data_IF_833781508482
#
_entry.id   IF_833781508482
#
_cell.length_a   1.000
_cell.length_b   1.000
_cell.length_c   1.000
_cell.angle_alpha   90.00
_cell.angle_beta   90.00
_cell.angle_gamma   90.00
#
_symmetry.space_group_name_H-M   'P 1'
#
loop_
_entity.id
_entity.type
_entity.pdbx_description
1 polymer ?
#
# COMPACT_ATOMS: atom_id res chain seq x y z
N UNK A 1 -13.60 -11.78 17.62
CA UNK A 1 -12.70 -12.77 16.91
C UNK A 1 -11.62 -12.42 17.94
N UNK A 2 -11.05 -12.91 18.79
CA UNK A 2 -9.78 -13.16 20.08
C UNK A 2 -8.76 -12.62 19.01
N UNK A 3 -7.76 -11.66 18.75
CA UNK A 3 -7.07 -11.51 18.33
C UNK A 3 -5.47 -12.63 19.00
N UNK A 4 -4.41 -13.58 17.76
CA UNK A 4 -3.94 -14.54 18.66
C UNK A 4 -3.14 -13.26 19.80
N UNK A 5 -3.14 -13.93 20.73
CA UNK A 5 -2.08 -13.59 21.85
C UNK A 5 -0.79 -13.74 21.91
N UNK A 6 -0.19 -12.92 21.73
CA UNK A 6 1.61 -13.25 21.46
C UNK A 6 2.18 -12.16 19.86
N UNK A 7 1.74 -11.86 19.47
CA UNK A 7 2.08 -11.39 17.94
C UNK A 7 3.01 -9.73 18.22
N UNK A 8 3.95 -9.91 18.14
CA UNK A 8 4.99 -8.21 18.09
C UNK A 8 3.93 -7.44 17.72
N UNK A 9 3.16 -6.39 18.19
CA UNK A 9 2.57 -5.58 18.20
C UNK A 9 3.10 -3.81 17.91
N UNK A 10 3.04 -2.91 17.10
CA UNK A 10 3.92 -1.58 17.09
C UNK A 10 2.98 -0.59 16.72
N UNK A 11 2.78 0.18 17.30
CA UNK A 11 2.24 1.80 16.84
C UNK A 11 2.94 2.29 15.61
N UNK A 12 2.25 2.14 14.36
CA UNK A 12 3.05 3.11 13.09
C UNK A 12 2.13 4.46 13.19
N UNK A 13 2.59 5.70 13.06
CA UNK A 13 1.55 6.70 12.89
C UNK A 13 2.19 7.65 11.35
N UNK A 14 1.12 7.62 10.75
CA UNK A 14 1.40 8.50 9.44
C UNK A 14 0.75 9.27 9.46
N UNK A 15 1.91 10.98 8.90
CA UNK A 15 1.89 12.01 9.33
C UNK A 15 2.09 12.79 7.80
N UNK A 16 1.50 14.32 7.98
CA UNK A 16 1.41 14.69 6.43
C UNK A 16 0.57 15.07 5.79
N UNK A 17 1.06 16.44 5.20
CA UNK A 17 -0.36 17.64 4.53
C UNK A 17 -1.63 16.24 3.70
N UNK A 18 -2.69 16.87 3.85
CA UNK A 18 -3.85 16.29 3.22
C UNK A 18 -3.92 16.16 2.18
N UNK A 19 -4.57 15.20 1.46
CA UNK A 19 -4.31 15.04 -0.07
C UNK A 19 -2.92 14.28 -0.33
N UNK A 20 -2.11 13.99 0.56
CA UNK A 20 -0.72 13.33 -0.04
C UNK A 20 -0.54 11.60 -0.34
N UNK A 21 -1.94 11.19 0.24
CA UNK A 21 -2.32 9.95 -0.13
C UNK A 21 -1.83 8.72 0.90
N UNK A 22 -2.02 9.27 2.40
CA UNK A 22 -1.75 8.56 3.36
C UNK A 22 -2.94 7.26 3.31
N UNK A 23 -4.24 7.60 3.63
CA UNK A 23 -5.49 6.44 3.54
C UNK A 23 -5.17 5.66 2.54
N UNK A 24 -4.91 6.56 1.21
CA UNK A 24 -4.66 5.46 0.12
C UNK A 24 -3.63 4.56 0.33
N UNK A 25 -2.67 4.88 1.15
CA UNK A 25 -1.73 4.19 1.11
C UNK A 25 -1.76 2.74 2.34
N UNK A 26 -2.34 3.20 3.11
CA UNK A 26 -3.02 2.59 4.43
C UNK A 26 -4.48 1.43 3.52
N UNK A 27 -5.42 2.28 2.87
CA UNK A 27 -6.27 1.13 2.73
C UNK A 27 -5.77 0.40 1.35
N UNK A 28 -4.96 0.70 0.37
CA UNK A 28 -4.53 -0.41 -0.46
C UNK A 28 -3.48 -1.39 -0.20
N UNK A 29 -2.77 -1.34 1.25
CA UNK A 29 -1.95 -2.40 1.73
C UNK A 29 -3.22 -3.41 2.47
N UNK A 30 -4.38 -3.17 3.08
CA UNK A 30 -5.72 -3.83 3.57
C UNK A 30 -6.20 -4.27 2.52
N UNK A 31 -6.82 -3.94 2.02
CA UNK A 31 -7.87 -4.75 0.63
C UNK A 31 -7.17 -5.14 -0.66
N UNK A 32 -6.02 -4.27 -1.35
CA UNK A 32 -5.18 -4.42 -2.49
C UNK A 32 -6.05 -3.31 -3.53
N UNK A 33 -7.30 -2.42 -3.30
CA UNK A 33 -8.11 -1.74 -3.77
C UNK A 33 -7.52 -0.29 -3.70
N UNK A 34 -7.57 0.46 -4.95
CA UNK A 34 -7.04 1.68 -5.40
C UNK A 34 -8.06 2.73 -5.35
N UNK A 35 -8.61 3.41 -4.38
CA UNK A 35 -9.52 4.40 -4.20
C UNK A 35 -9.20 5.76 -4.96
N UNK A 36 -10.07 6.17 -6.11
CA UNK A 36 -9.62 7.41 -7.25
C UNK A 36 -10.18 8.54 -6.16
N UNK A 37 -10.94 8.24 -5.26
CA UNK A 37 -12.22 9.41 -4.78
C UNK A 37 -11.29 10.31 -3.76
N UNK A 38 -11.10 11.40 -3.41
CA UNK A 38 -10.47 12.15 -1.97
C UNK A 38 -11.75 12.13 -1.39
N UNK A 39 -11.30 11.34 -0.08
CA UNK A 39 -12.22 11.78 1.13
C UNK A 39 -11.62 12.47 1.73
N UNK A 40 -11.51 13.81 2.65
CA UNK A 40 -10.53 13.57 3.82
C UNK A 40 -10.75 12.58 4.94
N UNK A 41 -9.87 12.34 5.61
CA UNK A 41 -9.64 12.21 6.98
C UNK A 41 -10.42 12.79 8.29
N UNK A 42 -10.73 12.67 8.51
CA UNK A 42 -11.63 13.31 10.18
C UNK A 42 -11.15 12.78 11.45
N UNK A 43 -9.79 13.67 12.00
CA UNK A 43 -9.44 12.64 13.29
C UNK A 43 -8.57 12.04 12.82
N UNK A 44 -8.36 10.32 13.32
CA UNK A 44 -7.25 9.36 13.10
C UNK A 44 -8.56 7.89 13.06
N UNK A 45 -7.85 7.01 11.99
CA UNK A 45 -8.54 5.93 11.82
C UNK A 45 -7.36 5.13 11.88
N UNK A 46 -7.45 3.73 13.10
CA UNK A 46 -6.72 3.06 12.99
C UNK A 46 -7.17 1.55 12.58
N UNK A 47 -5.80 1.02 11.98
CA UNK A 47 -5.82 -0.01 10.68
C UNK A 47 -4.44 -1.52 11.33
N UNK A 48 -5.19 -2.16 11.74
CA UNK A 48 -3.56 -3.31 12.34
C UNK A 48 -3.79 -3.52 10.96
N UNK A 49 -1.97 -3.97 10.17
CA UNK A 49 -1.64 -4.69 9.40
C UNK A 49 -0.95 -5.72 9.77
N UNK A 50 -1.13 -6.87 9.02
CA UNK A 50 -0.12 -7.95 9.64
C UNK A 50 1.13 -8.47 8.50
N UNK A 51 2.04 -8.51 8.93
CA UNK A 51 3.35 -9.12 8.00
C UNK A 51 3.61 -9.98 8.53
N UNK A 52 3.87 -10.98 7.75
CA UNK A 52 4.18 -12.50 8.03
C UNK A 52 5.68 -12.24 7.75
N UNK A 53 7.07 -12.58 8.62
CA UNK A 53 8.43 -12.31 8.33
C UNK A 53 9.16 -13.78 8.62
N UNK A 54 10.64 -13.86 7.75
CA UNK A 54 11.49 -14.72 7.89
C UNK A 54 11.39 -15.51 9.51
N UNK A 55 10.65 -14.36 10.47
CA UNK A 55 11.04 -14.74 12.26
C UNK A 55 9.84 -14.75 12.36
N UNK A 56 8.62 -14.81 11.69
CA UNK A 56 7.40 -14.97 12.76
C UNK A 56 6.60 -13.63 12.06
N UNK A 57 4.81 -13.49 12.50
CA UNK A 57 4.70 -12.57 12.21
C UNK A 57 4.87 -11.34 12.92
N UNK A 58 4.96 -10.13 12.63
CA UNK A 58 4.47 -8.58 13.05
C UNK A 58 3.61 -7.61 12.64
N UNK A 59 2.78 -7.31 13.54
CA UNK A 59 1.55 -6.42 12.90
C UNK A 59 1.98 -5.05 13.85
N UNK A 60 1.87 -3.98 12.96
CA UNK A 60 1.43 -2.39 12.98
C UNK A 60 0.09 -2.04 13.01
N UNK A 61 -0.16 -1.33 14.04
CA UNK A 61 -1.87 -0.62 14.32
C UNK A 61 -1.10 1.02 13.66
N UNK A 62 -1.83 0.78 12.25
CA UNK A 62 -1.62 2.15 11.57
C UNK A 62 -2.20 3.32 11.91
N UNK A 63 -1.79 4.19 12.63
CA UNK A 63 -2.78 5.45 12.98
C UNK A 63 -2.71 6.11 11.58
N UNK A 64 -3.68 6.13 11.05
CA UNK A 64 -3.89 7.03 9.49
C UNK A 64 -4.14 8.33 10.37
N UNK A 65 -3.65 9.54 10.21
CA UNK A 65 -4.13 10.83 10.93
C UNK A 65 -4.84 11.85 9.66
N UNK A 66 -5.64 12.73 9.80
CA UNK A 66 -6.13 13.82 9.22
C UNK A 66 -4.95 14.31 8.96
N UNK A 67 -4.55 14.82 7.53
CA UNK A 67 -3.62 15.64 7.29
C UNK A 67 -4.09 17.19 7.02
N UNK A 68 -4.85 17.19 7.24
CA UNK A 68 -5.69 19.14 7.52
C UNK A 68 -6.08 19.68 8.57
N UNK A 69 -5.44 18.89 9.77
CA UNK A 69 -5.62 19.54 11.18
C UNK A 69 -5.32 20.28 11.44
N UNK A 70 -5.77 21.73 11.58
CA UNK A 70 -5.15 22.93 11.85
C UNK A 70 -4.42 23.29 12.83
N UNK A 71 -5.17 22.55 13.56
CA UNK A 71 -5.62 22.93 15.45
C UNK A 71 -4.43 22.13 16.63
N UNK A 72 -3.57 22.87 17.01
CA UNK A 72 -2.30 21.91 17.18
C UNK A 72 -2.83 21.24 18.73
N UNK A 73 -3.90 20.96 19.10
CA UNK A 73 -4.06 20.01 20.28
C UNK A 73 -4.38 18.96 20.29
N UNK A 74 -4.98 18.52 19.16
CA UNK A 74 -5.50 17.04 19.40
C UNK A 74 -4.59 16.12 18.56
N UNK A 75 -3.74 16.68 18.14
CA UNK A 75 -2.22 16.41 17.15
C UNK A 75 -1.71 15.04 18.29
N UNK A 76 -1.24 16.27 19.23
CA UNK A 76 -0.05 15.46 20.10
C UNK A 76 -0.76 14.20 20.70
N UNK A 77 -1.79 13.94 21.00
CA UNK A 77 -2.45 12.83 21.55
C UNK A 77 -2.19 11.83 20.73
N UNK A 78 -2.45 11.67 19.54
CA UNK A 78 -2.10 11.16 18.17
C UNK A 78 -0.70 10.44 18.29
N UNK A 79 0.40 11.05 18.57
CA UNK A 79 1.57 10.86 18.74
C UNK A 79 1.91 9.69 19.80
N UNK A 80 1.26 10.40 21.29
CA UNK A 80 1.61 9.43 22.15
C UNK A 80 2.09 8.26 22.66
N UNK A 81 3.18 7.53 22.31
CA UNK A 81 3.68 6.15 22.21
C UNK A 81 3.50 5.45 20.61
N UNK A 82 3.83 6.42 19.87
CA UNK A 82 4.71 6.37 18.45
C UNK A 82 5.72 5.13 19.10
N UNK A 83 5.48 3.90 18.77
CA UNK A 83 6.82 3.41 18.14
C UNK A 83 7.89 3.50 16.90
N UNK A 84 6.90 4.17 16.19
CA UNK A 84 7.69 4.32 14.48
C UNK A 84 6.99 5.34 13.79
N UNK A 85 7.08 5.89 12.53
CA UNK A 85 6.41 6.82 12.11
C UNK A 85 7.28 6.89 10.29
N UNK A 86 5.95 7.43 9.68
CA UNK A 86 5.98 7.87 8.25
C UNK A 86 5.39 8.96 8.14
N UNK A 87 6.14 9.90 7.75
CA UNK A 87 6.25 11.15 6.73
C UNK A 87 5.91 11.53 5.80
N UNK A 88 4.62 11.60 5.39
CA UNK A 88 4.48 11.05 3.66
C UNK A 88 4.49 12.62 3.34
N UNK A 89 4.94 12.98 2.08
CA UNK A 89 4.54 13.65 1.25
C UNK A 89 4.28 13.76 -0.51
N UNK A 90 3.76 14.79 -1.31
CA UNK A 90 3.33 14.40 -2.50
C UNK A 90 4.40 14.99 -3.54
N UNK A 91 5.08 14.15 -4.38
CA UNK A 91 6.43 14.32 -5.40
C UNK A 91 5.46 15.19 -5.91
N UNK A 92 4.39 15.62 -6.53
CA UNK A 92 3.71 16.20 -7.21
C UNK A 92 3.84 17.84 -6.82
N UNK A 93 3.70 17.90 -5.04
CA UNK A 93 2.96 19.33 -4.99
C UNK A 93 4.43 19.87 -3.56
N UNK A 94 5.25 21.08 -3.93
CA UNK A 94 6.66 21.32 -3.05
C UNK A 94 5.67 21.85 -2.23
N UNK A 95 4.51 22.35 -1.73
CA UNK A 95 4.27 22.80 -0.41
C UNK A 95 4.47 21.50 0.57
N UNK A 96 4.02 20.53 0.26
CA UNK A 96 3.76 19.15 1.21
C UNK A 96 5.54 18.68 1.75
N UNK A 97 6.26 19.07 0.64
CA UNK A 97 7.62 18.56 1.16
C UNK A 97 8.50 20.05 1.86
N UNK A 98 8.15 21.51 1.37
CA UNK A 98 8.53 22.17 2.52
C UNK A 98 7.67 22.19 3.70
N UNK A 99 6.54 21.16 4.23
CA UNK A 99 5.93 20.91 5.46
C UNK A 99 6.60 20.09 6.24
N UNK A 100 7.19 19.08 5.49
CA UNK A 100 8.05 17.81 6.21
C UNK A 100 8.59 18.61 7.16
N UNK A 101 9.18 19.62 7.73
CA UNK A 101 10.08 19.74 8.29
C UNK A 101 9.24 20.23 9.66
N UNK A 102 7.83 20.40 9.67
CA UNK A 102 6.72 21.06 10.42
C UNK A 102 6.62 20.01 10.94
N UNK A 103 5.67 18.66 10.23
CA UNK A 103 5.48 17.67 10.43
C UNK A 103 6.72 16.78 11.36
N UNK A 104 8.03 16.66 11.05
CA UNK A 104 9.09 16.43 11.49
C UNK A 104 9.11 16.58 13.37
N UNK A 105 8.90 18.11 13.60
CA UNK A 105 9.39 19.03 14.76
C UNK A 105 7.76 18.46 15.55
N UNK A 106 7.36 18.46 14.92
CA UNK A 106 5.90 17.80 15.50
C UNK A 106 5.62 16.35 16.63
N UNK A 107 6.12 15.84 15.28
CA UNK A 107 6.44 14.23 16.09
C UNK A 107 7.44 13.93 16.94
N UNK A 108 8.76 14.46 16.75
CA UNK A 108 9.60 14.65 17.67
C UNK A 108 9.85 15.23 18.81
N UNK A 109 8.49 16.20 19.28
CA UNK A 109 8.21 16.65 20.38
C UNK A 109 7.52 15.95 21.29
N UNK A 110 7.08 14.86 21.10
CA UNK A 110 6.15 14.12 21.27
C UNK A 110 6.81 12.46 21.66
N UNK A 111 7.51 11.98 20.85
CA UNK A 111 7.84 10.83 20.19
C UNK A 111 9.46 11.20 19.80
N UNK A 112 10.03 10.77 20.92
CA UNK A 112 12.19 11.24 20.84
C UNK A 112 12.44 9.42 20.02
N UNK A 113 13.48 9.68 19.53
CA UNK A 113 14.60 8.99 19.08
C UNK A 113 13.22 6.83 18.21
N UNK A 114 12.40 7.48 17.60
CA UNK A 114 11.45 6.56 17.03
C UNK A 114 12.20 6.21 15.96
N UNK A 115 12.46 5.11 14.95
CA UNK A 115 12.31 5.00 13.62
C UNK A 115 11.56 5.92 12.82
N UNK A 116 11.75 6.71 12.15
CA UNK A 116 10.91 7.22 11.08
C UNK A 116 11.52 6.89 9.77
N UNK A 117 10.95 6.81 8.75
CA UNK A 117 10.63 6.75 7.59
C UNK A 117 9.86 8.04 6.43
N UNK A 118 10.83 8.72 6.13
CA UNK A 118 10.27 10.04 4.72
C UNK A 118 10.14 8.68 3.71
N UNK A 119 8.22 9.22 2.97
CA UNK A 119 8.12 8.44 2.10
C UNK A 119 6.97 10.00 0.89
N UNK A 120 8.04 9.86 -0.34
CA UNK A 120 7.53 10.55 -1.47
C UNK A 120 6.56 10.09 -2.16
N UNK A 121 5.44 10.22 -1.87
CA UNK A 121 4.20 9.67 -2.42
C UNK A 121 3.91 10.15 -4.19
N UNK A 122 3.32 9.27 -5.12
CA UNK A 122 2.70 9.35 -6.33
C UNK A 122 3.94 9.75 -7.43
N UNK A 123 4.81 9.23 -7.29
CA UNK A 123 6.16 8.99 -8.07
C UNK A 123 5.98 8.29 -9.29
N UNK A 124 4.41 8.13 -9.49
CA UNK A 124 4.01 7.45 -10.90
C UNK A 124 3.64 8.37 -11.94
N UNK A 125 3.93 10.07 -11.25
CA UNK A 125 2.72 10.95 -11.92
C UNK A 125 4.27 11.88 -12.69
N UNK A 126 3.98 11.72 -13.89
CA UNK A 126 5.06 12.46 -14.67
C UNK A 126 5.33 13.74 -14.69
N UNK A 127 4.43 14.66 -14.14
CA UNK A 127 4.60 16.10 -13.60
C UNK A 127 5.16 16.02 -12.81
N UNK A 128 5.77 15.39 -11.57
CA UNK A 128 7.14 15.50 -10.70
C UNK A 128 7.44 16.74 -10.64
N UNK A 129 6.98 18.08 -9.15
CA UNK A 129 7.36 19.37 -9.42
C UNK A 129 8.69 19.03 -7.99
N UNK A 130 8.63 17.89 -7.17
CA UNK A 130 9.76 17.79 -6.37
C UNK A 130 10.96 17.08 -6.87
N UNK A 131 11.83 17.15 -7.51
CA UNK A 131 12.96 16.80 -7.82
C UNK A 131 13.96 15.74 -6.78
N UNK A 132 14.21 14.36 -7.48
CA UNK A 132 15.08 13.65 -5.90
C UNK A 132 16.11 14.64 -5.56
N UNK A 133 16.90 15.56 -6.43
CA UNK A 133 18.18 16.38 -5.91
C UNK A 133 17.38 17.08 -5.04
N UNK A 134 16.26 17.84 -4.65
CA UNK A 134 16.11 18.78 -3.73
C UNK A 134 15.26 17.81 -2.56
N UNK A 135 15.37 16.55 -2.48
CA UNK A 135 14.81 15.53 -1.06
C UNK A 135 16.08 15.58 -0.23
N UNK A 136 16.37 16.49 0.26
CA UNK A 136 17.74 16.49 1.44
C UNK A 136 17.39 16.01 3.01
N UNK A 137 16.14 16.55 3.10
CA UNK A 137 15.41 16.44 4.64
C UNK A 137 15.92 15.32 5.05
N UNK A 138 15.93 14.18 5.11
CA UNK A 138 16.07 12.94 5.24
C UNK A 138 17.78 12.56 5.07
N UNK A 139 19.03 13.48 4.61
CA UNK A 139 19.68 13.28 5.05
C UNK A 139 20.27 14.22 6.25
N UNK A 140 19.93 15.20 6.27
CA UNK A 140 19.83 16.29 7.69
C UNK A 140 19.02 15.89 8.99
N UNK A 141 18.47 14.66 9.04
CA UNK A 141 18.01 14.24 10.33
C UNK A 141 17.64 12.39 10.44
N UNK A 142 19.02 11.92 9.25
CA UNK A 142 18.87 10.77 9.57
C UNK A 142 18.16 9.65 9.08
N UNK A 143 17.13 9.96 8.43
CA UNK A 143 15.92 9.26 8.27
C UNK A 143 16.09 8.71 6.76
N UNK A 144 15.17 7.60 7.08
CA UNK A 144 15.32 6.83 5.65
C UNK A 144 14.27 7.64 4.75
N UNK A 145 14.41 7.21 3.46
CA UNK A 145 13.72 7.69 2.45
C UNK A 145 13.36 6.85 0.90
N UNK A 146 12.11 7.12 0.73
CA UNK A 146 11.70 6.04 -0.56
C UNK A 146 10.72 6.96 -1.25
N UNK A 147 10.63 7.06 -2.39
CA UNK A 147 9.27 6.79 -3.60
C UNK A 147 8.98 5.99 -3.51
N UNK A 148 7.45 5.87 -3.25
CA UNK A 148 6.59 5.32 -3.33
C UNK A 148 5.35 5.76 -4.38
N UNK A 149 4.40 4.54 -5.00
CA UNK A 149 3.35 4.90 -5.63
C UNK A 149 2.24 4.05 -4.94
N UNK A 150 1.79 4.46 -4.21
CA UNK A 150 0.38 4.05 -3.35
C UNK A 150 -0.76 3.42 -5.19
N UNK A 151 -0.66 4.24 -6.31
CA UNK A 151 -1.26 3.42 -7.33
C UNK A 151 -0.99 2.34 -8.14
N UNK A 152 0.57 2.08 -8.47
CA UNK A 152 1.07 1.58 -9.09
C UNK A 152 1.91 -0.04 -8.34
N UNK A 153 1.84 0.17 -6.71
CA UNK A 153 2.50 -0.16 -5.60
C UNK A 153 3.72 -0.12 -5.57
N UNK A 154 4.27 0.36 -6.27
CA UNK A 154 5.97 0.54 -6.52
C UNK A 154 6.15 1.37 -4.63
N UNK A 155 7.27 0.30 -4.59
CA UNK A 155 7.98 0.46 -3.61
C UNK A 155 7.29 0.13 -2.16
N UNK A 156 6.31 -0.08 -2.46
CA UNK A 156 4.90 0.05 -1.15
C UNK A 156 5.26 -1.18 0.00
N UNK A 157 5.98 -1.96 0.25
CA UNK A 157 6.22 -2.33 1.60
C UNK A 157 7.68 -1.98 1.86
N UNK A 158 8.21 -1.00 1.43
CA UNK A 158 9.50 -1.08 1.89
C UNK A 158 9.77 0.34 2.53
N UNK A 159 8.81 1.50 2.91
CA UNK A 159 8.98 1.68 4.25
C UNK A 159 8.42 0.93 5.78
N UNK A 160 7.64 0.06 5.60
CA UNK A 160 7.38 -1.25 6.88
C UNK A 160 8.27 -1.96 6.86
N UNK A 161 9.02 -2.14 5.64
CA UNK A 161 10.10 -3.47 5.78
C UNK A 161 11.40 -2.60 6.51
N UNK A 162 11.72 -1.46 6.15
CA UNK A 162 13.14 -0.91 6.64
C UNK A 162 12.41 -0.55 8.68
N UNK A 163 11.26 -0.30 8.79
CA UNK A 163 11.06 0.25 9.77
C UNK A 163 10.71 -1.12 11.10
N UNK A 164 10.43 -2.28 10.71
CA UNK A 164 10.49 -3.24 11.43
C UNK A 164 11.74 -3.89 11.49
N UNK A 165 13.11 -3.94 10.25
CA UNK A 165 14.21 -3.95 10.73
C UNK A 165 14.67 -3.09 11.85
N UNK A 166 14.00 -1.84 11.82
CA UNK A 166 14.72 -1.27 13.08
C UNK A 166 14.37 -1.47 14.25
N UNK A 167 13.22 -1.96 14.34
CA UNK A 167 12.58 -2.50 15.65
C UNK A 167 13.13 -3.92 16.05
N UNK A 168 12.78 -4.81 15.56
CA UNK A 168 13.58 -5.99 15.87
C UNK A 168 14.73 -6.13 15.80
N UNK A 169 15.50 -4.98 15.42
CA UNK A 169 17.44 -5.38 15.27
C UNK A 169 17.91 -6.01 14.39
N UNK A 170 17.00 -6.66 13.53
CA UNK A 170 17.40 -7.94 12.56
C UNK A 170 17.39 -6.86 11.34
N UNK A 171 18.66 -6.65 10.60
CA UNK A 171 18.78 -6.45 9.14
C UNK A 171 18.34 -7.21 8.24
N UNK A 172 18.32 -8.42 8.49
CA UNK A 172 18.38 -9.61 7.42
C UNK A 172 16.68 -9.97 7.42
N UNK A 173 15.60 -9.54 8.49
CA UNK A 173 14.29 -9.88 8.32
C UNK A 173 13.88 -9.18 7.05
N UNK A 174 12.81 -9.79 6.84
CA UNK A 174 12.49 -10.07 5.18
C UNK A 174 10.88 -10.74 5.69
N UNK A 175 10.03 -9.94 4.49
CA UNK A 175 8.80 -10.25 4.37
C UNK A 175 8.42 -11.51 3.64
N UNK A 176 7.23 -12.60 3.99
CA UNK A 176 7.22 -13.83 3.50
C UNK A 176 5.47 -13.84 3.39
N UNK A 177 5.51 -14.70 1.88
CA UNK A 177 4.11 -14.79 1.26
C UNK A 177 3.84 -15.68 2.62
N UNK A 178 2.22 -15.38 3.30
CA UNK A 178 1.24 -16.12 4.04
C UNK A 178 1.71 -17.52 3.69
N UNK A 179 2.01 -18.11 5.01
CA UNK A 179 2.15 -19.94 4.17
C UNK A 179 0.74 -20.57 3.93
N UNK A 180 -0.10 -19.47 3.98
CA UNK A 180 -1.95 -20.32 4.10
C UNK A 180 -2.21 -19.95 2.62
N UNK A 181 -1.68 -19.37 2.15
CA UNK A 181 -1.92 -18.77 0.69
C UNK A 181 -1.70 -19.63 -0.58
N UNK A 182 -0.58 -20.66 -0.13
CA UNK A 182 0.03 -22.13 -0.91
C UNK A 182 -1.42 -22.64 -0.68
N UNK A 183 -2.36 -22.82 -1.17
CA UNK A 183 -3.13 -24.66 -1.69
C UNK A 183 -2.93 -23.67 -3.24
N UNK A 184 -2.38 -24.43 -4.14
CA UNK A 184 -2.72 -24.93 -5.81
C UNK A 184 -4.19 -25.66 -5.38
N UNK A 185 -4.97 -25.28 -6.37
CA UNK A 185 -6.42 -25.96 -6.31
C UNK A 185 -6.04 -27.34 -6.85
N UNK A 186 -6.54 -28.09 -5.95
CA UNK A 186 -6.23 -29.53 -6.54
C UNK A 186 -7.21 -29.67 -7.20
N UNK A 187 -6.53 -29.84 -9.02
CA UNK A 187 -7.55 -29.92 -9.93
C UNK A 187 -8.09 -31.49 -9.57
N UNK A 188 -9.30 -31.42 -9.28
CA UNK A 188 -9.90 -32.67 -9.26
C UNK A 188 -9.70 -33.56 -10.59
N UNK A 189 -8.74 -34.45 -10.96
CA UNK A 189 -8.45 -35.79 -11.75
C UNK A 189 -9.97 -35.75 -12.86
N UNK A 190 -10.86 -35.46 -12.08
CA UNK A 190 -12.38 -35.67 -12.97
C UNK A 190 -12.93 -34.54 -13.75
N UNK A 191 -12.31 -33.41 -13.87
CA UNK A 191 -12.71 -32.19 -14.56
C UNK A 191 -12.01 -32.39 -15.79
N UNK A 192 -11.01 -33.30 -16.05
CA UNK A 192 -9.98 -33.40 -17.24
C UNK A 192 -10.84 -34.34 -18.20
N UNK A 193 -11.79 -35.05 -17.84
CA UNK A 193 -12.61 -36.43 -18.57
C UNK A 193 -14.07 -35.38 -18.96
N UNK A 194 -14.23 -34.35 -18.89
CA UNK A 194 -15.08 -34.12 -19.40
C UNK A 194 -15.19 -33.20 -20.77
N UNK A 195 -13.53 -32.82 -20.75
CA UNK A 195 -13.65 -32.33 -22.32
C UNK A 195 -13.09 -32.94 -23.84
N UNK A 196 -12.82 -34.33 -23.65
CA UNK A 196 -13.18 -34.94 -24.45
C UNK A 196 -14.06 -35.05 -25.23
N UNK A 197 -14.21 -33.59 -26.27
CA UNK A 197 -15.03 -33.75 -27.63
C UNK A 197 -14.91 -34.62 -28.35
N UNK A 198 -15.92 -35.76 -28.31
CA UNK A 198 -16.11 -36.71 -29.17
C UNK A 198 -16.03 -36.10 -31.09
N UNK A 199 -15.34 -36.42 -31.33
CA UNK A 199 -15.32 -35.58 -33.23
C UNK A 199 -16.16 -36.47 -34.24
N UNK A 200 -16.95 -37.27 -33.62
CA UNK A 200 -17.86 -38.53 -34.67
C UNK A 200 -18.77 -38.95 -33.90
N UNK A 201 -19.34 -37.69 -33.31
CA UNK A 201 -21.05 -37.60 -33.38
C UNK A 201 -21.78 -37.26 -34.74
N UNK A 202 -22.07 -38.72 -35.20
CA UNK A 202 -23.33 -38.33 -36.68
C UNK A 202 -24.62 -37.28 -36.66
N UNK A 203 -24.70 -37.00 -35.38
CA UNK A 203 -26.07 -36.57 -34.99
C UNK A 203 -26.62 -35.12 -35.67
N UNK A 204 -24.97 -34.43 -35.44
CA UNK A 204 -24.82 -33.03 -35.84
C UNK A 204 -24.88 -32.66 -37.63
N UNK A 205 -26.36 -31.90 -38.18
CA UNK A 205 -26.43 -31.68 -39.48
C UNK A 205 -25.71 -30.82 -39.85
N UNK A 206 -24.86 -31.21 -41.14
CA UNK A 206 -24.27 -30.29 -41.69
C UNK A 206 -24.98 -29.65 -42.44
N UNK A 207 -25.31 -27.96 -41.84
CA UNK A 207 -25.52 -27.22 -42.79
C UNK A 207 -26.22 -25.97 -42.11
N UNK A 208 -25.40 -25.26 -42.26
CA UNK A 208 -25.65 -23.27 -42.48
C UNK A 208 -23.84 -22.83 -42.48
N UNK A 209 -23.50 -23.03 -43.42
CA UNK A 209 -22.20 -21.64 -44.35
C UNK A 209 -23.00 -21.57 -45.11
N UNK A 210 -23.71 -20.01 -45.03
CA UNK A 210 -24.58 -19.54 -45.92
C UNK A 210 -23.48 -18.27 -46.18
N UNK A 211 -22.53 -18.14 -46.77
CA UNK A 211 -22.20 -17.10 -47.90
C UNK A 211 -22.77 -16.02 -48.31
N UNK A 212 -23.47 -15.22 -48.05
CA UNK A 212 -24.40 -14.43 -49.11
C UNK A 212 -24.81 -13.02 -49.02
N UNK A 213 -23.70 -12.28 -48.77
CA UNK A 213 -23.89 -11.04 -49.44
C UNK A 213 -22.94 -10.35 -50.58
N UNK A 214 -23.30 -10.92 -51.19
CA UNK A 214 -22.87 -10.59 -52.90
C UNK A 214 -23.77 -10.93 -53.43
N UNK A 215 -24.78 -10.24 -53.74
CA UNK A 215 -25.94 -10.50 -55.07
C UNK A 215 -25.93 -9.33 -55.87
N UNK A 216 -25.34 -9.85 -57.16
CA UNK A 216 -25.88 -9.01 -58.68
C UNK A 216 -26.69 -9.41 -59.39
N UNK A 217 -27.71 -8.89 -59.99
CA UNK A 217 -28.59 -8.97 -61.09
C UNK A 217 -29.33 -10.41 -61.25
N UNK A 218 -30.17 -10.83 -62.35
CA UNK A 218 -30.84 -9.64 -63.48
C UNK A 218 -32.03 -9.54 -63.49
N UNK A 219 -32.93 -8.38 -64.45
CA UNK A 219 -32.73 -8.49 -66.14
C UNK A 219 -33.14 -6.47 -66.27
#
# INVERSE_FOLDING_TARGET
>A
MQQPDGIPTFKLVIVGDGGTGKTTFVKRHLSGEFEKKYIPTIGVDVHPMLFNTNCGPIRFEVWDTAGQEKFGGLKDGYYVQAHCAIIMFDVTSRDTYKNVATWYKDLVRVCENIPIVLVGNKCDVKDRKVKQRQITFHRKKNLQYYDVSAKSNYNFERPFLWIARKLTGNPNLVFVADPRMLKPAEIDPRTIQQESIDINDPSIPMNSFNDDVFGNGPI
#
